data_IF_820175195003
#
_entry.id   IF_820175195003
#
_cell.length_a   1.000
_cell.length_b   1.000
_cell.length_c   1.000
_cell.angle_alpha   90.00
_cell.angle_beta   90.00
_cell.angle_gamma   90.00
#
_symmetry.space_group_name_H-M   'P 1'
#
loop_
_entity.id
_entity.type
_entity.pdbx_description
1 polymer ?
#
# COMPACT_ATOMS: atom_id res chain seq x y z
N UNK A 1 14.38 18.97 15.67
CA UNK A 1 12.24 18.60 15.59
C UNK A 1 13.00 17.90 14.39
N UNK A 2 12.95 16.19 14.90
CA UNK A 2 12.42 15.38 13.79
C UNK A 2 11.19 16.08 12.89
N UNK A 3 10.85 16.52 11.49
CA UNK A 3 10.46 16.89 10.60
C UNK A 3 9.89 15.25 10.29
N UNK A 4 8.32 15.69 11.03
CA UNK A 4 7.34 14.44 10.84
C UNK A 4 7.09 14.37 9.14
N UNK A 5 7.84 13.08 8.19
CA UNK A 5 7.36 13.18 6.80
C UNK A 5 6.25 13.12 6.62
N UNK A 6 6.30 14.23 5.97
CA UNK A 6 5.07 14.82 5.41
C UNK A 6 4.51 14.59 3.82
N UNK A 7 3.58 13.60 3.88
CA UNK A 7 3.53 13.40 2.90
C UNK A 7 2.60 14.35 1.95
N UNK A 8 2.80 14.66 0.88
CA UNK A 8 1.85 15.58 -0.29
C UNK A 8 1.32 15.47 -1.03
N UNK A 9 1.72 13.60 -1.64
CA UNK A 9 0.82 12.93 -2.93
C UNK A 9 0.09 11.90 -2.63
N UNK A 10 -0.58 10.91 -2.70
CA UNK A 10 -0.16 9.47 -2.92
C UNK A 10 -0.74 9.32 -4.36
N UNK A 11 0.20 8.55 -5.54
CA UNK A 11 0.23 8.23 -6.95
C UNK A 11 -1.07 7.19 -6.97
N UNK A 12 -0.98 5.99 -5.99
CA UNK A 12 -1.72 5.18 -6.31
C UNK A 12 -1.60 4.36 -5.45
N UNK A 13 -3.43 3.42 -4.98
CA UNK A 13 -2.62 2.69 -4.19
C UNK A 13 -2.89 1.40 -4.96
N UNK A 14 -2.43 -0.09 -5.20
CA UNK A 14 -2.54 -1.15 -5.82
C UNK A 14 -2.52 -2.13 -4.64
N UNK A 15 -3.38 -3.26 -5.22
CA UNK A 15 -4.31 -4.24 -3.97
C UNK A 15 -4.04 -5.82 -5.07
N UNK A 16 -3.79 -6.82 -3.82
CA UNK A 16 -3.30 -8.13 -4.79
C UNK A 16 -4.24 -9.24 -4.02
N UNK A 17 -4.29 -10.46 -4.50
CA UNK A 17 -4.67 -11.31 -3.60
C UNK A 17 -4.17 -12.43 -4.54
N UNK A 18 -3.38 -13.56 -3.35
CA UNK A 18 -2.40 -14.19 -3.28
C UNK A 18 -3.44 -15.51 -2.42
N UNK A 19 -2.96 -16.84 -2.72
CA UNK A 19 -3.28 -17.42 -2.79
C UNK A 19 -2.27 -18.82 -2.11
N UNK A 20 -2.09 -18.58 -0.86
CA UNK A 20 -0.85 -19.32 0.01
C UNK A 20 -1.48 -20.44 1.09
N UNK A 21 -1.28 -21.78 0.61
CA UNK A 21 -1.49 -22.71 1.30
C UNK A 21 -3.25 -22.87 1.46
N UNK A 22 -4.32 -22.82 0.36
CA UNK A 22 -5.67 -22.02 0.58
C UNK A 22 -5.79 -21.27 1.10
N UNK A 23 -5.05 -19.92 1.57
CA UNK A 23 -5.84 -19.21 2.43
C UNK A 23 -5.96 -18.02 1.22
N UNK A 24 -6.37 -16.94 1.62
CA UNK A 24 -6.45 -15.61 1.12
C UNK A 24 -5.21 -14.83 1.34
N UNK A 25 -4.12 -14.41 1.27
CA UNK A 25 -3.37 -13.29 1.61
C UNK A 25 -3.55 -12.14 0.91
N UNK A 26 -3.82 -10.87 1.70
CA UNK A 26 -3.89 -9.74 1.07
C UNK A 26 -2.96 -8.70 1.06
N UNK A 27 -2.37 -8.54 -0.05
CA UNK A 27 -1.17 -7.36 -0.31
C UNK A 27 -1.64 -6.17 -0.49
N UNK A 28 -1.14 -5.06 -0.04
CA UNK A 28 -1.08 -3.81 0.10
C UNK A 28 -0.64 -2.72 -0.22
N UNK A 29 -0.26 -2.28 -1.24
CA UNK A 29 0.96 -1.00 -1.73
C UNK A 29 0.49 0.38 -2.29
N UNK A 30 1.60 1.27 -1.88
CA UNK A 30 1.33 2.71 -2.46
C UNK A 30 2.09 3.03 -2.64
N UNK A 31 2.33 4.23 -3.62
CA UNK A 31 3.57 5.03 -3.85
C UNK A 31 3.09 6.65 -3.60
N UNK A 32 3.92 7.29 -2.78
CA UNK A 32 3.63 8.56 -2.12
C UNK A 32 5.00 9.25 -2.18
N UNK A 33 4.54 10.71 -2.68
CA UNK A 33 5.16 11.52 -2.36
C UNK A 33 5.75 12.26 -1.24
N UNK A 34 6.71 12.23 -0.56
CA UNK A 34 6.71 12.72 0.29
C UNK A 34 7.41 13.90 0.35
N UNK A 35 7.35 15.50 0.71
CA UNK A 35 7.55 16.64 0.65
C UNK A 35 9.04 16.92 0.64
N UNK A 36 9.85 16.41 1.32
CA UNK A 36 11.20 16.43 1.23
C UNK A 36 12.22 15.28 1.41
N UNK A 37 11.43 14.09 0.45
CA UNK A 37 12.52 12.55 0.02
C UNK A 37 11.78 12.39 -1.54
N UNK A 38 11.07 13.20 -1.80
CA UNK A 38 10.15 13.03 -3.22
C UNK A 38 9.37 11.01 -2.89
N UNK A 39 9.68 10.33 -4.48
CA UNK A 39 8.63 9.38 -4.15
C UNK A 39 9.14 8.55 -3.29
N UNK A 40 8.14 7.18 -2.40
CA UNK A 40 8.60 6.09 -2.32
C UNK A 40 7.49 5.14 -1.81
N UNK A 41 7.68 4.15 -2.26
CA UNK A 41 6.91 2.92 -2.23
C UNK A 41 6.93 2.18 -1.20
N UNK A 42 5.50 1.81 -0.88
CA UNK A 42 5.29 1.24 0.60
C UNK A 42 4.44 0.25 0.93
N UNK A 43 4.47 -0.79 1.57
CA UNK A 43 3.48 -2.22 1.53
C UNK A 43 2.78 -2.16 2.98
N UNK A 44 1.82 -2.01 2.91
CA UNK A 44 1.03 -2.00 4.43
C UNK A 44 1.09 -3.82 5.01
N UNK A 45 1.70 -3.51 6.15
CA UNK A 45 1.21 -4.63 7.49
C UNK A 45 1.39 -4.44 8.92
N UNK A 46 0.86 -5.26 9.59
CA UNK A 46 0.57 -4.95 11.22
C UNK A 46 0.89 -3.57 11.65
N UNK A 47 -0.31 -2.69 10.75
CA UNK A 47 -1.62 -1.61 11.42
C UNK A 47 -0.13 -0.87 10.71
N UNK A 48 1.15 -0.79 10.31
CA UNK A 48 1.82 0.40 9.24
C UNK A 48 2.45 0.13 8.37
N UNK A 49 2.68 1.28 7.58
CA UNK A 49 3.64 1.32 6.20
C UNK A 49 4.62 1.14 6.16
N UNK A 50 5.04 0.47 5.41
CA UNK A 50 6.83 0.00 5.61
C UNK A 50 7.35 0.30 4.13
N UNK A 51 8.65 1.08 4.06
CA UNK A 51 9.62 0.77 2.58
C UNK A 51 9.46 -0.31 2.10
N UNK A 52 9.09 -0.39 0.29
CA UNK A 52 9.21 -1.25 -0.24
C UNK A 52 9.01 -0.86 -1.73
N UNK A 53 10.60 -0.70 -2.07
CA UNK A 53 10.90 -0.64 -3.36
C UNK A 53 10.23 -1.05 -4.58
N UNK A 54 9.31 -2.18 -4.54
CA UNK A 54 9.15 -2.79 -5.41
C UNK A 54 7.55 -2.52 -5.79
N UNK A 55 7.08 -1.32 -4.99
CA UNK A 55 6.01 -0.65 -5.41
C UNK A 55 5.94 -0.30 -7.01
N UNK A 56 7.24 0.29 -7.42
CA UNK A 56 7.38 1.21 -8.94
C UNK A 56 7.05 0.05 -9.59
N UNK A 57 7.14 -1.40 -9.41
CA UNK A 57 6.98 -2.24 -10.23
C UNK A 57 5.66 -2.66 -11.08
N UNK A 58 4.84 -2.03 -10.19
CA UNK A 58 3.48 -2.08 -10.88
C UNK A 58 2.73 -1.07 -11.06
N UNK A 59 3.81 0.13 -11.84
CA UNK A 59 3.08 1.48 -12.53
C UNK A 59 3.97 1.38 -13.35
N UNK A 60 3.12 2.09 -14.78
CA UNK A 60 1.44 2.15 -14.76
C UNK A 60 0.99 1.12 -15.19
N UNK A 61 1.31 -0.10 -15.02
CA UNK A 61 0.68 -1.70 -15.46
C UNK A 61 0.51 -1.87 -13.67
N UNK A 62 -0.65 -2.51 -13.48
CA UNK A 62 -1.23 -3.12 -12.22
C UNK A 62 -1.25 -3.94 -12.12
N UNK A 63 -1.02 -5.03 -13.32
CA UNK A 63 -0.84 -6.38 -13.37
C UNK A 63 0.42 -7.34 -12.58
N UNK A 64 0.14 -8.20 -11.91
CA UNK A 64 -1.08 -8.50 -11.93
C UNK A 64 -1.65 -7.98 -10.31
N UNK A 65 -2.90 -7.76 -10.42
CA UNK A 65 -3.79 -7.06 -8.94
C UNK A 65 -4.62 -6.04 -10.01
N UNK A 66 -5.13 -4.91 -9.15
CA UNK A 66 -5.58 -3.73 -9.70
C UNK A 66 -4.95 -2.51 -8.92
N UNK A 67 -5.32 -1.16 -9.59
CA UNK A 67 -5.40 0.02 -9.30
C UNK A 67 -6.58 0.28 -7.88
N UNK A 68 -6.70 0.95 -6.83
CA UNK A 68 -7.55 1.02 -5.94
C UNK A 68 -7.40 2.82 -5.59
N UNK A 69 -8.92 2.86 -5.07
CA UNK A 69 -8.96 4.23 -4.84
C UNK A 69 -8.95 4.35 -2.60
N UNK A 70 -8.29 5.32 -2.26
CA UNK A 70 -7.76 5.68 -0.93
C UNK A 70 -9.15 5.06 0.01
N UNK A 71 -10.35 5.14 -0.25
CA UNK A 71 -11.86 4.65 0.55
C UNK A 71 -11.23 2.97 0.88
N UNK A 72 -11.32 2.62 -1.05
CA UNK A 72 -11.08 0.98 -0.79
C UNK A 72 -10.06 0.41 -0.02
N UNK A 73 -8.59 1.23 -0.22
CA UNK A 73 -7.00 1.07 0.42
C UNK A 73 -7.41 0.95 2.41
N UNK A 74 -8.46 1.89 2.59
CA UNK A 74 -9.00 1.98 3.90
C UNK A 74 -9.70 0.38 4.43
N UNK A 75 -10.29 0.20 3.53
CA UNK A 75 -11.17 -1.46 3.70
C UNK A 75 -10.33 -2.36 3.70
N UNK A 76 -9.35 -2.41 2.92
CA UNK A 76 -8.21 -3.56 2.95
C UNK A 76 -7.15 -3.85 4.24
N UNK A 77 -7.14 -2.49 4.55
CA UNK A 77 -6.36 -2.37 5.68
C UNK A 77 -7.15 -2.97 7.67
N UNK A 78 -8.43 -2.39 7.37
CA UNK A 78 -9.23 -3.62 8.26
C UNK A 78 -8.90 -5.20 8.18
N UNK A 79 -8.80 -5.75 7.30
CA UNK A 79 -9.19 -6.82 6.40
C UNK A 79 -7.70 -7.32 6.90
N UNK A 80 -6.29 -7.06 6.48
CA UNK A 80 -5.09 -7.25 6.92
C UNK A 80 -4.85 -7.08 8.12
N UNK A 81 -5.21 -5.64 9.05
CA UNK A 81 -4.94 -5.92 10.49
C UNK A 81 -6.31 -6.93 11.39
N UNK A 82 -6.77 -7.71 10.55
CA UNK A 82 -7.81 -8.72 11.51
C UNK A 82 -8.91 -7.93 12.14
N UNK A 83 -9.08 -6.41 11.70
CA UNK A 83 -9.93 -5.69 12.63
C UNK A 83 -11.27 -6.03 12.11
N UNK A 84 -11.36 -7.41 12.23
CA UNK A 84 -13.26 -7.89 11.49
C UNK A 84 -14.06 -6.85 12.61
N UNK A 85 -15.24 -6.40 12.19
CA UNK A 85 -16.34 -5.90 12.31
C UNK A 85 -17.18 -6.95 12.95
#
# INVERSE_FOLDING_TARGET
MNEKDTIESVLFYHFEIDIIDNKEDYSLIRVVTYKNRGQQGEEYYNGEWHSYKGAFSYYPDPTPGEFIDEARAKEIMKIIDQEII
#
